data_IF_606663718392
#
_entry.id   IF_606663718392
#
_cell.length_a   1.000
_cell.length_b   1.000
_cell.length_c   1.000
_cell.angle_alpha   90.00
_cell.angle_beta   90.00
_cell.angle_gamma   90.00
#
_symmetry.space_group_name_H-M   'P 1'
#
loop_
_entity.id
_entity.type
_entity.pdbx_description
1 polymer ?
#
# COMPACT_ATOMS: atom_id res chain seq x y z
N UNK A 1 15.12 26.52 -33.45
CA UNK A 1 15.24 24.60 -33.90
C UNK A 1 15.60 24.07 -33.23
N UNK A 2 16.86 24.28 -32.61
CA UNK A 2 17.41 23.68 -31.40
C UNK A 2 16.37 22.90 -30.31
N UNK A 3 15.54 24.24 -29.77
CA UNK A 3 14.89 24.11 -28.72
C UNK A 3 13.39 23.03 -29.16
N UNK A 4 13.29 23.31 -29.98
CA UNK A 4 12.56 21.76 -30.46
C UNK A 4 12.23 20.47 -29.85
N UNK A 5 13.45 20.52 -30.21
CA UNK A 5 13.79 19.12 -29.50
C UNK A 5 13.51 18.41 -28.28
N UNK A 6 14.49 19.52 -27.39
CA UNK A 6 14.54 19.35 -25.70
C UNK A 6 12.89 19.27 -25.33
N UNK A 7 11.80 19.54 -25.97
CA UNK A 7 10.35 19.41 -25.63
C UNK A 7 10.06 17.98 -25.76
N UNK A 8 10.52 17.05 -26.96
CA UNK A 8 10.28 15.91 -27.31
C UNK A 8 10.46 15.33 -25.63
N UNK A 9 11.56 15.10 -25.44
CA UNK A 9 12.57 14.61 -24.28
C UNK A 9 11.66 14.84 -22.97
N UNK A 10 10.98 15.70 -22.80
CA UNK A 10 10.12 15.98 -21.85
C UNK A 10 8.71 14.88 -22.00
N UNK A 11 8.65 15.02 -23.09
CA UNK A 11 6.85 14.16 -23.32
C UNK A 11 7.50 12.58 -23.43
N UNK A 12 8.48 11.78 -23.63
CA UNK A 12 8.78 10.78 -23.25
C UNK A 12 8.77 10.52 -21.93
N UNK A 13 9.57 11.47 -20.90
CA UNK A 13 9.27 11.24 -19.56
C UNK A 13 8.39 11.37 -18.98
N UNK A 14 7.35 11.77 -18.97
CA UNK A 14 6.28 11.74 -18.84
C UNK A 14 5.24 10.54 -19.17
N UNK A 15 5.70 10.36 -19.79
CA UNK A 15 4.84 9.03 -20.33
C UNK A 15 4.98 7.74 -19.70
N UNK A 16 6.55 7.39 -19.36
CA UNK A 16 7.39 6.46 -18.42
C UNK A 16 6.88 6.49 -17.28
N UNK A 17 5.97 7.45 -16.27
CA UNK A 17 6.06 7.50 -15.15
C UNK A 17 3.75 7.10 -14.98
N UNK A 18 3.28 7.00 -16.24
CA UNK A 18 2.40 6.92 -16.33
C UNK A 18 1.69 5.57 -15.77
N UNK A 19 3.05 4.44 -16.03
CA UNK A 19 2.44 3.01 -15.37
C UNK A 19 2.89 3.07 -13.68
N UNK A 20 3.45 4.25 -12.84
CA UNK A 20 4.25 3.88 -11.55
C UNK A 20 2.97 4.46 -10.19
N UNK A 21 1.78 3.77 -10.00
CA UNK A 21 1.00 4.32 -8.91
C UNK A 21 1.03 3.81 -7.67
N UNK A 22 0.66 4.44 -6.66
CA UNK A 22 0.10 4.11 -5.34
C UNK A 22 -0.75 3.15 -5.02
N UNK A 23 -1.16 2.29 -3.70
CA UNK A 23 -2.18 2.03 -4.17
C UNK A 23 -4.03 2.73 -3.91
N UNK A 24 -4.60 2.02 -4.47
CA UNK A 24 -5.87 2.66 -4.97
C UNK A 24 -7.08 2.66 -3.64
N UNK A 25 -7.14 1.75 -2.83
CA UNK A 25 -7.79 1.62 -1.74
C UNK A 25 -6.81 0.72 -1.02
N UNK A 26 -7.15 0.92 0.38
CA UNK A 26 -6.80 -0.19 1.64
C UNK A 26 -8.30 -0.68 2.57
N UNK A 27 -8.76 -1.83 2.69
CA UNK A 27 -9.98 -2.43 3.46
C UNK A 27 -9.32 -3.12 4.65
N UNK A 28 -9.46 -2.84 5.77
CA UNK A 28 -8.88 -3.48 7.01
C UNK A 28 -10.40 -4.03 7.59
N UNK A 29 -10.11 -5.15 8.19
CA UNK A 29 -10.67 -5.72 8.64
C UNK A 29 -10.46 -6.31 10.25
N UNK A 30 -10.82 -5.89 11.45
CA UNK A 30 -9.86 -6.37 12.76
C UNK A 30 -10.66 -7.03 13.61
N UNK A 31 -10.44 -8.18 14.35
CA UNK A 31 -11.18 -9.41 15.05
C UNK A 31 -10.77 -9.64 16.34
N UNK A 32 -11.36 -8.41 17.12
CA UNK A 32 -10.47 -8.26 18.69
C UNK A 32 -10.79 -9.61 19.26
N UNK A 33 -11.66 -10.55 19.05
CA UNK A 33 -11.25 -11.94 19.94
C UNK A 33 -10.43 -12.37 20.20
N UNK A 34 -9.55 -12.64 18.07
CA UNK A 34 -8.42 -13.43 18.00
C UNK A 34 -7.19 -12.31 17.51
N UNK A 35 -7.11 -10.76 17.99
CA UNK A 35 -6.18 -9.37 17.46
C UNK A 35 -5.83 -9.68 16.16
N UNK A 36 -7.08 -10.00 15.40
CA UNK A 36 -6.35 -10.32 14.14
C UNK A 36 -6.42 -9.49 12.93
N UNK A 37 -5.55 -8.89 12.67
CA UNK A 37 -5.80 -7.56 11.14
C UNK A 37 -5.93 -8.11 10.09
N UNK A 38 -6.28 -8.09 9.47
CA UNK A 38 -6.69 -8.71 7.81
C UNK A 38 -6.64 -7.23 7.07
N UNK A 39 -5.64 -7.03 6.06
CA UNK A 39 -5.72 -5.91 5.23
C UNK A 39 -5.68 -6.27 3.78
N UNK A 40 -6.60 -5.89 2.60
CA UNK A 40 -6.68 -6.12 1.49
C UNK A 40 -5.88 -4.64 0.69
N UNK A 41 -4.85 -4.44 0.44
CA UNK A 41 -4.27 -3.60 -0.53
C UNK A 41 -4.56 -3.36 -1.70
N UNK A 42 -5.54 -2.56 -2.25
CA UNK A 42 -5.56 -2.79 -3.43
C UNK A 42 -4.67 -1.87 -4.66
N UNK A 43 -4.19 -2.48 -5.57
CA UNK A 43 -3.22 -2.04 -6.34
C UNK A 43 -2.98 -2.72 -7.89
N UNK A 44 -3.60 -2.05 -8.74
CA UNK A 44 -3.51 -3.16 -10.20
C UNK A 44 -2.74 -2.72 -10.62
N UNK A 45 -1.77 -4.22 -10.94
CA UNK A 45 -0.41 -4.08 -11.55
C UNK A 45 -0.29 -5.18 -12.46
N UNK A 46 0.28 -5.01 -13.83
CA UNK A 46 0.67 -6.14 -14.53
C UNK A 46 1.22 -7.19 -14.78
N UNK A 47 2.52 -6.81 -14.04
CA UNK A 47 3.17 -8.36 -13.85
C UNK A 47 3.70 -7.66 -11.77
N UNK A 48 2.80 -8.60 -11.11
CA UNK A 48 3.34 -8.34 -9.07
C UNK A 48 4.37 -9.08 -9.11
N UNK A 49 5.14 -9.63 -9.87
CA UNK A 49 6.71 -10.06 -9.76
C UNK A 49 7.93 -8.49 -9.79
N UNK A 50 7.26 -7.60 -10.50
CA UNK A 50 8.15 -5.86 -10.82
C UNK A 50 7.56 -4.94 -10.24
N UNK A 51 5.95 -5.09 -10.48
CA UNK A 51 5.44 -3.97 -9.54
C UNK A 51 4.47 -4.49 -8.64
N UNK A 52 4.95 -4.14 -7.35
CA UNK A 52 4.26 -5.05 -6.00
C UNK A 52 4.07 -3.84 -4.92
N UNK A 53 3.22 -3.91 -3.72
CA UNK A 53 3.47 -3.45 -2.82
C UNK A 53 4.54 -4.07 -2.09
N UNK A 54 5.11 -3.50 -1.68
CA UNK A 54 6.85 -4.05 -1.22
C UNK A 54 6.69 -3.82 0.65
N UNK A 55 5.77 -3.08 1.15
CA UNK A 55 5.59 -2.69 2.29
C UNK A 55 4.62 -2.65 3.20
N UNK A 56 4.06 -2.99 4.14
CA UNK A 56 2.69 -2.84 4.86
C UNK A 56 3.14 -2.17 6.41
N UNK A 57 2.76 -0.99 6.85
CA UNK A 57 2.85 -0.59 7.69
C UNK A 57 1.72 -0.63 8.68
N UNK A 58 1.69 -0.94 9.84
CA UNK A 58 0.00 -1.11 10.49
C UNK A 58 0.62 -0.11 12.06
N UNK A 59 -0.39 0.65 12.20
CA UNK A 59 -0.46 1.73 13.46
C UNK A 59 -1.52 1.18 14.06
N UNK A 60 -0.88 1.15 15.21
CA UNK A 60 -2.22 1.50 16.61
C UNK A 60 -2.28 2.60 17.12
N UNK A 61 -3.50 3.96 16.91
CA UNK A 61 -3.25 4.85 17.82
C UNK A 61 -1.90 5.63 17.61
N UNK A 62 -1.43 5.44 16.15
CA UNK A 62 -0.65 6.51 15.70
C UNK A 62 0.70 6.43 15.59
N UNK A 63 0.98 4.86 16.54
CA UNK A 63 2.23 4.47 16.33
C UNK A 63 2.43 3.20 15.78
N UNK A 64 3.52 2.92 14.81
CA UNK A 64 3.58 1.87 14.01
C UNK A 64 3.98 0.66 15.27
N UNK A 65 3.19 0.00 15.10
CA UNK A 65 3.31 -1.42 16.17
C UNK A 65 3.69 -2.95 15.14
N UNK A 66 3.71 -2.83 13.57
CA UNK A 66 4.31 -3.66 13.01
C UNK A 66 4.46 -3.69 11.64
N UNK A 67 5.55 -4.06 11.46
CA UNK A 67 5.94 -3.89 9.51
C UNK A 67 5.95 -5.08 8.96
N UNK A 68 5.45 -5.33 7.98
CA UNK A 68 5.14 -6.68 7.00
C UNK A 68 6.29 -5.99 5.87
N UNK A 69 7.16 -7.24 5.23
CA UNK A 69 7.39 -6.21 3.88
C UNK A 69 7.47 -8.28 2.61
N UNK A 70 7.06 -7.65 1.60
CA UNK A 70 6.72 -8.56 0.53
C UNK A 70 7.47 -8.12 -0.73
N UNK A 71 8.12 -9.33 -1.66
CA UNK A 71 9.32 -9.50 -2.66
C UNK A 71 8.28 -9.53 -3.78
N UNK A 72 6.97 -9.47 -3.81
CA UNK A 72 6.13 -9.84 -4.97
C UNK A 72 4.71 -9.69 -4.53
N UNK A 73 3.75 -9.27 -5.10
CA UNK A 73 2.41 -9.05 -4.77
C UNK A 73 1.27 -10.03 -5.07
N UNK A 74 0.35 -10.58 -4.26
CA UNK A 74 -0.63 -11.72 -3.84
C UNK A 74 -0.91 -11.86 -5.01
N UNK A 75 -1.38 -11.02 -5.95
CA UNK A 75 -2.30 -11.08 -7.39
C UNK A 75 -2.41 -9.96 -8.08
N UNK A 76 -2.47 -9.87 -9.40
CA UNK A 76 -1.77 -8.99 -10.11
C UNK A 76 -3.07 -7.73 -9.75
N UNK A 77 -3.82 -7.59 -8.64
CA UNK A 77 -5.13 -6.77 -8.56
C UNK A 77 -5.03 -6.28 -7.19
N UNK A 78 -4.42 -6.87 -5.90
CA UNK A 78 -4.01 -6.56 -5.04
C UNK A 78 -3.12 -7.32 -3.95
N UNK A 79 -2.69 -6.83 -3.33
CA UNK A 79 -1.68 -7.70 -1.48
C UNK A 79 -2.77 -7.86 -0.68
N UNK A 80 -2.17 -8.89 -0.21
CA UNK A 80 -3.02 -9.28 1.11
C UNK A 80 -2.01 -9.11 2.48
N UNK A 81 -2.17 -8.82 3.77
CA UNK A 81 -1.40 -8.75 4.78
C UNK A 81 -2.62 -8.85 6.04
N UNK A 82 -1.84 -9.66 6.91
CA UNK A 82 -2.86 -10.14 8.00
C UNK A 82 -1.42 -10.01 8.83
N UNK A 83 -2.20 -9.85 10.21
CA UNK A 83 -0.84 -9.82 11.31
C UNK A 83 -1.67 -10.07 12.91
N UNK A 84 -1.23 -10.66 13.87
CA UNK A 84 -1.88 -10.60 15.29
C UNK A 84 -1.51 -9.71 16.40
N UNK A 85 -2.02 -8.62 16.80
CA UNK A 85 -1.64 -7.58 17.39
C UNK A 85 -1.88 -8.19 19.32
N UNK A 86 -1.58 -7.24 19.77
CA UNK A 86 -1.92 -7.27 20.91
C UNK A 86 -2.31 -6.05 21.91
N UNK A 87 -3.13 -6.24 22.38
CA UNK A 87 -3.99 -5.20 23.24
C UNK A 87 -4.67 -4.15 22.77
N UNK A 88 -5.03 -4.71 21.75
CA UNK A 88 -6.17 -3.63 21.05
C UNK A 88 -7.83 -3.64 21.25
N UNK A 89 -8.43 -2.75 21.43
CA UNK A 89 -9.64 -2.91 22.11
C UNK A 89 -10.23 -1.96 21.25
N UNK A 90 -12.05 -2.06 21.78
CA UNK A 90 -12.96 -1.09 21.17
C UNK A 90 -12.31 0.62 21.41
N UNK A 91 -12.77 0.79 20.22
CA UNK A 91 -12.39 2.59 20.43
C UNK A 91 -10.67 2.85 19.89
N UNK A 92 -10.05 2.05 20.04
CA UNK A 92 -8.80 2.06 19.09
C UNK A 92 -8.75 2.71 17.85
N UNK A 93 -7.55 3.16 17.21
CA UNK A 93 -7.42 3.50 15.93
C UNK A 93 -6.47 2.30 15.33
N UNK A 94 -6.85 1.80 14.36
CA UNK A 94 -5.88 1.10 13.46
C UNK A 94 -5.41 2.12 12.52
N UNK A 95 -4.32 1.95 11.78
CA UNK A 95 -4.15 2.04 10.27
C UNK A 95 -2.99 1.05 9.49
N UNK A 96 -3.61 1.13 8.19
CA UNK A 96 -2.38 0.27 7.94
C UNK A 96 -2.04 1.08 5.99
N UNK A 97 -0.54 1.49 6.31
CA UNK A 97 -0.24 2.33 4.84
C UNK A 97 0.75 1.07 4.05
N UNK A 98 0.13 1.27 2.91
CA UNK A 98 0.92 0.12 1.56
C UNK A 98 1.64 0.60 0.82
N UNK A 99 2.96 0.59 0.78
CA UNK A 99 4.15 1.28 -0.04
C UNK A 99 3.90 0.53 -1.44
N UNK A 100 3.98 0.81 -2.67
CA UNK A 100 4.03 0.61 -3.98
C UNK A 100 5.70 0.87 -4.18
N UNK A 101 6.49 -0.70 -4.93
CA UNK A 101 8.14 -0.32 -5.01
C UNK A 101 8.46 0.45 -6.00
N UNK A 102 7.37 1.13 -6.85
CA UNK A 102 7.92 2.12 -7.79
C UNK A 102 7.56 3.39 -7.28
N UNK A 103 6.02 3.86 -7.09
CA UNK A 103 6.23 4.70 -6.76
C UNK A 103 4.95 5.03 -5.61
N UNK A 104 4.67 5.82 -4.74
CA UNK A 104 3.35 5.40 -3.84
C UNK A 104 3.59 5.27 -2.56
N UNK A 105 1.93 5.71 -2.05
CA UNK A 105 1.79 4.89 -0.67
C UNK A 105 0.58 5.55 -0.39
N UNK A 106 -0.39 4.64 0.26
CA UNK A 106 -1.95 4.88 0.79
C UNK A 106 -1.65 4.34 2.06
N UNK A 107 -2.23 5.13 3.14
CA UNK A 107 -2.61 4.99 4.14
C UNK A 107 -3.97 5.08 4.68
N UNK A 108 -4.59 3.89 5.28
CA UNK A 108 -6.62 4.27 5.90
C UNK A 108 -6.32 3.92 7.40
N UNK A 109 -7.20 4.39 7.98
CA UNK A 109 -7.56 3.73 9.08
C UNK A 109 -8.81 3.63 9.42
N UNK A 110 -9.32 3.12 10.80
CA UNK A 110 -10.51 2.65 10.89
C UNK A 110 -10.56 2.63 12.71
N UNK A 111 -11.99 2.86 13.15
CA UNK A 111 -11.67 2.78 14.51
C UNK A 111 -12.49 1.37 15.17
N UNK A 112 -11.78 0.60 15.91
CA UNK A 112 -12.13 -0.18 16.20
C UNK A 112 -13.57 -0.66 16.96
N UNK A 113 -14.47 -1.49 16.72
CA UNK A 113 -16.09 -1.92 16.72
C UNK A 113 -15.99 -2.32 18.02
#
# INVERSE_FOLDING_TARGET
MKKIALLLCGILIASATAFAHPPSDIKIQFDVKTQTLNAVIMHRVSNPLTHYIYKVDIGLNGKEVKSLSFKQQATNREQLATAVLSGVKKGDSLSVEGYCNLSGKLEKEINVA
#
